data_IF_210635558841
#
_entry.id   IF_210635558841
#
_cell.length_a   1.000
_cell.length_b   1.000
_cell.length_c   1.000
_cell.angle_alpha   90.00
_cell.angle_beta   90.00
_cell.angle_gamma   90.00
#
_symmetry.space_group_name_H-M   'P 1'
#
loop_
_entity.id
_entity.type
_entity.pdbx_description
1 polymer ?
#
# COMPACT_ATOMS: atom_id res chain seq x y z
N UNK A 1 9.63 -1.54 14.35
CA UNK A 1 8.09 -1.02 14.46
C UNK A 1 7.44 -0.36 13.38
N UNK A 2 8.05 -0.24 12.07
CA UNK A 2 7.47 -0.09 10.97
C UNK A 2 6.06 -1.06 10.26
N UNK A 3 6.36 -2.34 10.68
CA UNK A 3 5.32 -3.24 10.93
C UNK A 3 4.27 -3.32 11.28
N UNK A 4 4.14 -2.66 12.77
CA UNK A 4 2.91 -2.51 13.77
C UNK A 4 2.26 -1.22 12.73
N UNK A 5 2.68 0.13 12.75
CA UNK A 5 2.32 0.82 12.36
C UNK A 5 1.84 0.95 11.18
N UNK A 6 2.43 0.11 10.09
CA UNK A 6 1.70 -0.45 8.93
C UNK A 6 0.22 -1.18 8.91
N UNK A 7 -0.10 -2.23 10.03
CA UNK A 7 -0.81 -2.49 10.38
C UNK A 7 -1.82 -1.89 10.82
N UNK A 8 -1.87 -0.93 11.61
CA UNK A 8 -3.18 -0.21 12.58
C UNK A 8 -2.94 0.63 11.21
N UNK A 9 -2.14 1.35 10.50
CA UNK A 9 -2.43 2.20 9.13
C UNK A 9 -3.17 1.33 8.45
N UNK A 10 -3.58 0.50 7.84
CA UNK A 10 -4.28 -0.45 7.37
C UNK A 10 -5.76 -0.42 8.27
N UNK A 11 -5.64 -0.67 9.50
CA UNK A 11 -6.87 -0.90 10.37
C UNK A 11 -7.44 0.90 10.14
N UNK A 12 -7.04 2.04 10.44
CA UNK A 12 -7.30 2.89 10.00
C UNK A 12 -7.88 3.21 8.63
N UNK A 13 -7.56 2.43 7.76
CA UNK A 13 -8.02 2.37 6.61
C UNK A 13 -9.46 2.60 6.34
N UNK A 14 -9.88 1.02 6.78
CA UNK A 14 -11.52 0.85 7.11
C UNK A 14 -12.46 1.83 7.53
N UNK A 15 -11.58 2.36 8.74
CA UNK A 15 -12.13 3.17 9.63
C UNK A 15 -12.66 4.34 8.60
N UNK A 16 -11.41 5.37 7.86
CA UNK A 16 -11.61 6.09 7.19
C UNK A 16 -12.78 5.82 5.96
N UNK A 17 -12.74 4.58 4.91
CA UNK A 17 -13.51 4.18 4.22
C UNK A 17 -15.12 3.99 4.27
N UNK A 18 -15.37 3.21 5.90
CA UNK A 18 -16.59 3.40 6.34
C UNK A 18 -17.23 4.80 6.56
N UNK A 19 -16.27 5.57 7.17
CA UNK A 19 -16.96 6.98 7.57
C UNK A 19 -17.11 7.72 6.24
N UNK A 20 -16.52 7.61 5.11
CA UNK A 20 -16.24 8.16 3.66
C UNK A 20 -18.28 7.73 3.21
N UNK A 21 -18.44 6.51 3.33
CA UNK A 21 -19.32 6.12 2.84
C UNK A 21 -20.87 6.90 3.97
N UNK A 22 -20.02 6.59 5.06
CA UNK A 22 -21.60 7.55 5.75
C UNK A 22 -21.34 8.84 5.99
N UNK A 23 -20.34 9.79 5.51
CA UNK A 23 -20.75 11.17 4.96
C UNK A 23 -21.63 11.27 4.24
N UNK A 24 -22.22 10.45 3.21
CA UNK A 24 -23.51 10.82 2.31
C UNK A 24 -23.05 11.87 1.04
N UNK A 25 -22.02 11.77 0.77
CA UNK A 25 -20.69 12.83 -0.04
C UNK A 25 -20.80 13.92 0.46
N UNK A 26 -19.85 13.98 1.87
CA UNK A 26 -19.70 15.02 2.35
C UNK A 26 -20.70 16.05 2.98
N UNK A 27 -21.95 15.49 3.15
CA UNK A 27 -23.20 16.22 3.48
C UNK A 27 -23.16 16.01 5.02
N UNK A 28 -22.53 15.30 5.74
CA UNK A 28 -22.83 14.77 6.82
C UNK A 28 -21.42 15.67 7.90
N UNK A 29 -21.37 16.66 8.77
CA UNK A 29 -19.89 17.25 9.42
C UNK A 29 -19.57 16.37 10.06
N UNK A 30 -20.08 15.54 11.07
CA UNK A 30 -19.04 14.37 12.26
C UNK A 30 -18.08 12.93 11.23
N UNK A 31 -18.99 12.42 10.32
CA UNK A 31 -18.32 11.54 9.55
C UNK A 31 -17.09 11.96 8.24
N UNK A 32 -17.56 13.52 7.73
CA UNK A 32 -15.91 13.86 7.40
C UNK A 32 -15.39 14.02 8.22
N UNK A 33 -15.19 14.55 9.15
CA UNK A 33 -14.35 14.88 10.01
C UNK A 33 -13.62 13.58 10.82
N UNK A 34 -14.59 12.75 10.64
CA UNK A 34 -13.26 11.49 11.25
C UNK A 34 -12.86 10.70 10.02
N UNK A 35 -13.57 11.13 8.69
CA UNK A 35 -12.75 10.76 7.56
C UNK A 35 -11.61 11.30 7.62
N UNK A 36 -11.08 12.85 7.58
CA UNK A 36 -10.39 13.49 7.41
C UNK A 36 -9.16 13.04 8.09
N UNK A 37 -9.58 12.66 9.40
CA UNK A 37 -8.59 12.81 10.36
C UNK A 37 -7.82 11.15 10.62
N UNK A 38 -8.73 10.32 10.21
CA UNK A 38 -8.54 9.13 9.92
C UNK A 38 -7.60 8.25 8.88
N UNK A 39 -7.92 9.11 7.66
CA UNK A 39 -7.20 9.17 6.48
C UNK A 39 -6.03 9.68 7.18
N UNK A 40 -5.66 11.00 7.78
CA UNK A 40 -4.31 11.82 7.64
C UNK A 40 -3.92 10.47 8.65
N UNK A 41 -3.94 9.91 9.47
CA UNK A 41 -3.55 9.59 10.37
C UNK A 41 -3.11 7.65 9.65
N UNK A 42 -3.87 7.35 8.73
CA UNK A 42 -3.64 6.33 8.00
C UNK A 42 -2.28 6.64 7.20
N UNK A 43 -2.63 7.74 6.27
CA UNK A 43 -1.54 7.94 5.13
C UNK A 43 0.21 8.21 6.25
N UNK A 44 -0.04 8.64 7.50
CA UNK A 44 1.15 9.33 7.81
C UNK A 44 1.33 7.81 8.26
N UNK A 45 0.57 6.55 8.73
CA UNK A 45 1.69 5.32 9.16
C UNK A 45 2.15 5.27 8.00
N UNK A 46 1.28 4.51 7.01
CA UNK A 46 2.05 4.05 5.49
C UNK A 46 3.18 4.73 5.37
N UNK A 47 3.55 6.26 5.81
CA UNK A 47 4.37 7.06 5.17
C UNK A 47 5.63 7.28 6.04
N UNK A 48 5.02 6.38 7.28
CA UNK A 48 6.40 6.17 7.87
C UNK A 48 6.44 4.91 7.86
N UNK A 49 5.95 3.88 7.46
CA UNK A 49 6.54 2.53 7.27
C UNK A 49 7.29 2.17 5.93
N UNK A 50 7.03 3.44 5.14
CA UNK A 50 7.91 3.84 3.77
C UNK A 50 8.95 3.96 3.87
N UNK A 51 9.25 4.23 5.12
CA UNK A 51 10.92 4.53 5.34
C UNK A 51 11.84 3.96 5.73
N UNK A 52 11.12 2.35 6.04
CA UNK A 52 12.03 1.39 6.32
C UNK A 52 11.75 0.21 5.07
N UNK A 53 10.13 -0.21 5.10
CA UNK A 53 9.77 -1.14 3.71
C UNK A 53 10.12 -0.95 2.55
N UNK A 54 10.02 -1.54 1.68
CA UNK A 54 10.01 -1.77 0.15
C UNK A 54 8.62 -1.16 -0.21
N UNK A 55 8.46 -0.13 -0.97
CA UNK A 55 7.16 0.42 -1.21
C UNK A 55 5.98 -0.59 -1.64
N UNK A 56 6.26 -1.05 -2.88
CA UNK A 56 5.69 -3.28 -3.45
C UNK A 56 4.79 -3.47 -1.73
N UNK A 57 5.94 -3.66 -1.04
CA UNK A 57 5.59 -4.73 0.31
C UNK A 57 4.58 -3.81 0.98
N UNK A 58 4.99 -2.70 1.44
CA UNK A 58 4.20 -1.64 2.08
C UNK A 58 3.03 -1.52 1.72
N UNK A 59 2.79 -1.23 0.50
CA UNK A 59 1.40 -0.24 -0.07
C UNK A 59 0.78 -2.45 -0.59
N UNK A 60 0.89 -3.26 -0.40
CA UNK A 60 0.11 -4.42 -0.98
C UNK A 60 -0.15 -4.74 0.37
N UNK A 61 0.33 -4.96 1.42
CA UNK A 61 0.03 -4.92 2.89
C UNK A 61 -0.94 -3.97 3.51
N UNK A 62 -0.94 -2.95 3.27
CA UNK A 62 -1.99 -1.66 3.74
C UNK A 62 -3.15 -1.81 3.04
N UNK A 63 -2.91 -1.83 1.55
CA UNK A 63 -4.40 -2.32 1.00
C UNK A 63 -5.22 -3.20 1.14
N UNK A 64 -3.91 -4.70 1.35
CA UNK A 64 -4.80 -6.04 1.65
C UNK A 64 -5.63 -5.89 2.82
N UNK A 65 -5.13 -4.87 3.76
CA UNK A 65 -5.59 -5.46 4.76
C UNK A 65 -6.77 -4.39 5.12
N UNK A 66 -6.38 -3.31 4.60
CA UNK A 66 -7.98 -2.53 4.46
C UNK A 66 -8.80 -2.58 3.54
N UNK A 67 -9.12 -3.10 2.95
CA UNK A 67 -10.01 -3.72 1.75
C UNK A 67 -10.27 -4.88 2.55
N UNK A 68 -9.51 -5.58 3.16
CA UNK A 68 -10.46 -6.76 3.56
C UNK A 68 -11.23 -6.78 4.56
N UNK A 69 -10.81 -6.07 5.76
CA UNK A 69 -11.48 -5.28 6.70
C UNK A 69 -12.67 -4.38 6.20
N UNK A 70 -12.56 -3.68 5.49
CA UNK A 70 -13.55 -3.03 4.89
C UNK A 70 -14.30 -3.57 4.01
N UNK A 71 -14.21 -4.56 3.64
CA UNK A 71 -15.37 -5.57 3.07
C UNK A 71 -16.24 -6.19 4.06
N UNK A 72 -15.46 -6.72 5.31
CA UNK A 72 -15.97 -8.00 6.19
C UNK A 72 -16.96 -6.72 7.06
N UNK A 73 -16.62 -5.42 7.29
CA UNK A 73 -17.78 -4.56 7.38
C UNK A 73 -18.71 -4.07 7.24
N UNK A 74 -18.79 -4.16 5.40
CA UNK A 74 -20.03 -3.56 4.87
C UNK A 74 -20.23 -4.72 4.68
N UNK A 75 -20.51 -6.34 4.68
CA UNK A 75 -20.97 -7.42 4.65
C UNK A 75 -21.82 -7.80 5.97
N UNK A 76 -21.14 -7.12 7.58
CA UNK A 76 -21.57 -7.39 9.05
C UNK A 76 -22.38 -6.17 9.30
N UNK A 77 -21.93 -5.12 8.83
CA UNK A 77 -22.91 -4.17 9.21
C UNK A 77 -23.11 -3.01 8.47
N UNK A 78 -23.08 -3.30 7.30
CA UNK A 78 -23.99 -2.31 6.43
C UNK A 78 -25.21 -3.30 5.41
N UNK A 79 -25.20 -4.65 6.02
CA UNK A 79 -25.52 -5.39 5.52
C UNK A 79 -26.05 -5.33 3.82
N UNK A 80 -24.98 -5.16 3.36
CA UNK A 80 -24.64 -4.94 1.92
C UNK A 80 -24.73 -6.81 1.11
N UNK A 81 -25.53 -6.83 0.09
CA UNK A 81 -26.10 -8.19 0.01
C UNK A 81 -25.09 -8.93 -0.75
N UNK A 82 -24.51 -9.54 0.01
CA UNK A 82 -23.02 -10.56 -0.58
C UNK A 82 -23.29 -11.28 -1.89
N UNK A 83 -23.35 -10.67 -3.16
CA UNK A 83 -22.97 -11.38 -4.09
C UNK A 83 -21.73 -12.23 -4.45
N UNK A 84 -22.16 -13.13 -4.99
CA UNK A 84 -20.91 -14.07 -5.52
C UNK A 84 -20.13 -13.47 -6.28
N UNK A 85 -20.27 -12.68 -7.34
CA UNK A 85 -19.80 -11.34 -7.89
C UNK A 85 -18.88 -10.48 -7.18
N UNK A 86 -19.17 -10.13 -6.37
CA UNK A 86 -18.33 -9.47 -5.21
C UNK A 86 -17.51 -9.88 -4.85
N UNK A 87 -17.82 -11.15 -3.74
CA UNK A 87 -16.54 -12.10 -3.32
C UNK A 87 -15.84 -12.47 -4.41
N UNK A 88 -16.17 -13.06 -5.30
CA UNK A 88 -14.77 -12.78 -7.22
C UNK A 88 -13.75 -11.54 -7.35
N UNK A 89 -14.72 -10.51 -7.03
CA UNK A 89 -13.95 -9.20 -7.44
C UNK A 89 -12.96 -9.31 -6.41
N UNK A 90 -13.56 -9.03 -4.93
CA UNK A 90 -12.64 -9.42 -3.98
C UNK A 90 -11.00 -9.85 -3.97
N UNK A 91 -11.34 -10.57 -3.84
CA UNK A 91 -10.37 -12.48 -4.11
C UNK A 91 -9.13 -11.83 -5.29
N UNK A 92 -10.35 -11.62 -6.52
CA UNK A 92 -8.96 -11.04 -7.64
C UNK A 92 -8.21 -9.98 -7.22
N UNK A 93 -9.07 -8.99 -6.63
CA UNK A 93 -8.00 -7.74 -6.19
C UNK A 93 -7.24 -7.80 -5.57
N UNK A 94 -7.57 -8.92 -4.17
CA UNK A 94 -6.12 -9.23 -3.73
C UNK A 94 -5.41 -10.16 -3.92
N UNK A 95 -5.74 -10.78 -4.99
CA UNK A 95 -4.81 -11.99 -5.48
C UNK A 95 -4.16 -11.16 -6.49
N UNK A 96 -4.12 -9.82 -7.16
CA UNK A 96 -3.53 -8.74 -8.30
C UNK A 96 -2.46 -8.07 -6.91
N UNK A 97 -2.60 -7.62 -5.92
CA UNK A 97 -2.33 -7.27 -4.56
C UNK A 97 -1.02 -8.22 -4.50
N UNK A 98 -1.24 -9.42 -4.44
CA UNK A 98 -0.34 -10.65 -3.79
C UNK A 98 0.75 -10.38 -5.05
N UNK A 99 0.08 -10.90 -5.97
CA UNK A 99 1.00 -10.87 -7.41
C UNK A 99 1.41 -9.56 -7.90
N UNK A 100 1.07 -8.22 -7.58
CA UNK A 100 2.06 -7.76 -7.45
C UNK A 100 3.17 -6.92 -6.98
N UNK A 101 2.60 -8.06 -5.42
CA UNK A 101 3.39 -8.03 -4.57
C UNK A 101 4.71 -9.07 -4.95
N UNK A 102 4.66 -10.30 -5.07
CA UNK A 102 5.15 -11.44 -5.39
C UNK A 102 6.68 -11.14 -7.12
N UNK A 103 5.67 -10.05 -7.78
CA UNK A 103 6.68 -9.48 -8.94
C UNK A 103 7.03 -8.63 -8.49
N UNK A 104 7.18 -7.67 -7.85
CA UNK A 104 7.79 -6.32 -7.22
C UNK A 104 8.64 -7.10 -6.15
N UNK A 105 9.06 -8.43 -5.79
CA UNK A 105 9.57 -8.99 -4.49
C UNK A 105 10.94 -9.27 -5.02
N UNK A 106 10.97 -9.39 -6.48
CA UNK A 106 12.12 -10.17 -7.57
C UNK A 106 12.95 -9.49 -7.25
N UNK A 107 13.41 -8.28 -6.50
CA UNK A 107 15.17 -8.04 -6.18
C UNK A 107 15.90 -8.54 -5.83
N UNK A 108 16.45 -9.97 -6.09
CA UNK A 108 17.31 -11.37 -5.71
C UNK A 108 17.53 -11.96 -6.86
N UNK A 109 17.96 -10.94 -8.02
CA UNK A 109 18.61 -10.95 -8.75
C UNK A 109 18.90 -10.06 -10.11
N UNK A 110 19.59 -9.13 -9.51
CA UNK A 110 20.13 -7.54 -10.09
C UNK A 110 20.51 -6.94 -9.34
N UNK A 111 21.89 -7.26 -8.41
CA UNK A 111 23.21 -6.48 -8.61
C UNK A 111 23.29 -6.53 -9.92
N UNK A 112 22.64 -5.16 -10.60
CA UNK A 112 23.38 -4.89 -12.56
C UNK A 112 24.82 -3.90 -10.71
N UNK A 113 25.98 -4.90 -11.61
CA UNK A 113 27.05 -4.45 -11.11
C UNK A 113 27.44 -3.57 -11.89
N UNK A 114 27.43 -2.64 -11.27
CA UNK A 114 27.59 -0.67 -11.25
C UNK A 114 29.19 -1.30 -12.42
N UNK A 115 28.97 -0.53 -13.92
CA UNK A 115 29.35 -1.14 -14.79
C UNK A 115 31.55 -1.01 -14.17
N UNK A 116 31.99 -2.02 -13.59
CA UNK A 116 33.24 -1.74 -13.66
C UNK A 116 34.17 -1.32 -14.67
N UNK A 117 33.68 -1.67 -15.89
CA UNK A 117 33.75 -0.92 -17.19
C UNK A 117 34.03 0.55 -17.27
N UNK A 118 32.80 1.02 -16.20
CA UNK A 118 32.85 2.70 -16.51
C UNK A 118 34.05 3.31 -16.12
N UNK A 119 34.41 2.70 -14.81
CA UNK A 119 35.16 3.31 -14.28
C UNK A 119 36.38 3.36 -14.40
N UNK A 120 36.84 1.48 -15.13
CA UNK A 120 38.17 1.68 -16.11
C UNK A 120 37.89 2.21 -17.03
N UNK A 121 37.41 2.68 -18.04
CA UNK A 121 37.46 3.55 -19.21
C UNK A 121 37.51 5.04 -18.82
N UNK A 122 37.10 5.43 -17.88
CA UNK A 122 37.29 7.02 -17.59
C UNK A 122 39.00 6.83 -16.77
N UNK A 123 39.54 6.05 -15.94
CA UNK A 123 40.80 6.02 -16.05
C UNK A 123 42.09 5.43 -16.62
N UNK A 124 41.00 5.05 -17.88
CA UNK A 124 42.49 4.44 -19.44
C UNK A 124 42.18 5.72 -19.90
N UNK A 125 41.33 6.75 -19.72
CA UNK A 125 41.08 8.13 -20.70
C UNK A 125 41.67 9.28 -20.04
N UNK A 126 41.97 9.02 -18.73
CA UNK A 126 42.96 9.69 -18.13
C UNK A 126 44.38 9.65 -17.78
N UNK A 127 44.45 8.52 -17.80
CA UNK A 127 45.86 7.63 -18.12
C UNK A 127 46.71 8.25 -19.51
N UNK A 128 45.75 7.93 -20.55
CA UNK A 128 46.60 8.43 -21.82
C UNK A 128 46.41 10.14 -22.12
N UNK A 129 46.19 10.50 -21.01
CA UNK A 129 46.31 12.30 -21.13
C UNK A 129 47.68 13.02 -20.53
N UNK A 130 47.97 11.59 -19.77
CA UNK A 130 49.28 12.03 -18.84
C UNK A 130 50.77 11.87 -19.73
#
# INVERSE_FOLDING_TARGET
>A
MAWVVLIVSGMLETAWATSLKASEGFTRLWPTVIFAVTLAASMAGLAYALRTLPVGTAYAVWVGIGASLTAIIGMVWLAEGVSVVKIVSLVLIVAGVIGLNLAGGGHAGGQENAPADAQAVVESAESERH
#
